data_IF_953319578730
#
_entry.id   IF_953319578730
#
_cell.length_a   1.000
_cell.length_b   1.000
_cell.length_c   1.000
_cell.angle_alpha   90.00
_cell.angle_beta   90.00
_cell.angle_gamma   90.00
#
_symmetry.space_group_name_H-M   'P 1'
#
loop_
_entity.id
_entity.type
_entity.pdbx_description
1 polymer ?
#
# COMPACT_ATOMS: atom_id res chain seq x y z
N UNK A 1 -4.37 -12.86 -10.69
CA UNK A 1 -3.66 -11.66 -11.90
C UNK A 1 -3.73 -12.96 -13.27
N UNK A 2 -3.37 -14.00 -13.41
CA UNK A 2 -3.48 -14.20 -14.72
C UNK A 2 -4.48 -14.64 -15.34
N UNK A 3 -5.96 -15.30 -14.84
CA UNK A 3 -7.02 -14.45 -15.60
C UNK A 3 -7.23 -13.22 -16.24
N UNK A 4 -6.27 -12.39 -15.80
CA UNK A 4 -6.90 -11.12 -16.21
C UNK A 4 -6.09 -10.53 -17.06
N UNK A 5 -4.42 -11.10 -16.89
CA UNK A 5 -3.46 -10.73 -18.41
C UNK A 5 -4.24 -11.58 -19.64
N UNK A 6 -4.80 -12.85 -19.68
CA UNK A 6 -5.28 -13.65 -20.41
C UNK A 6 -6.23 -12.80 -21.52
N UNK A 7 -7.54 -12.68 -20.63
CA UNK A 7 -9.04 -11.56 -20.71
C UNK A 7 -8.43 -10.06 -21.08
N UNK A 8 -7.39 -9.41 -21.41
CA UNK A 8 -6.86 -8.05 -21.69
C UNK A 8 -5.43 -7.96 -22.21
N UNK A 9 -5.30 -8.92 -23.08
CA UNK A 9 -3.72 -8.79 -23.74
C UNK A 9 -2.99 -7.60 -24.69
N UNK A 10 -3.57 -6.45 -24.60
CA UNK A 10 -3.78 -5.53 -24.54
C UNK A 10 -3.00 -4.30 -23.65
N UNK A 11 -3.38 -4.56 -22.63
CA UNK A 11 -2.93 -3.84 -21.59
C UNK A 11 -1.82 -4.34 -20.74
N UNK A 12 -1.12 -2.95 -20.87
CA UNK A 12 0.46 -3.53 -20.17
C UNK A 12 0.36 -3.57 -18.92
N UNK A 13 1.05 -4.73 -18.37
CA UNK A 13 1.18 -5.68 -17.43
C UNK A 13 2.24 -4.86 -16.30
N UNK A 14 2.02 -4.32 -14.84
CA UNK A 14 2.98 -3.53 -14.11
C UNK A 14 2.88 -4.50 -13.25
N UNK A 15 4.10 -4.82 -12.73
CA UNK A 15 4.76 -5.68 -10.90
C UNK A 15 5.32 -4.64 -10.09
N UNK A 16 4.84 -4.86 -9.09
CA UNK A 16 5.96 -4.44 -7.90
C UNK A 16 7.26 -5.23 -7.96
N UNK A 17 8.18 -4.40 -7.74
CA UNK A 17 9.79 -5.49 -7.26
C UNK A 17 9.33 -6.62 -6.65
N UNK A 18 10.03 -7.37 -7.57
CA UNK A 18 10.51 -8.78 -7.02
C UNK A 18 9.26 -9.87 -7.62
N UNK A 19 8.49 -9.23 -7.16
CA UNK A 19 6.99 -10.26 -7.77
C UNK A 19 7.04 -11.25 -9.11
N UNK A 20 7.67 -10.85 -10.39
CA UNK A 20 7.84 -11.65 -11.25
C UNK A 20 8.58 -12.36 -11.12
N UNK A 21 10.05 -12.78 -10.17
CA UNK A 21 10.27 -13.79 -9.90
C UNK A 21 9.89 -14.83 -8.87
N UNK A 22 8.98 -14.83 -8.22
CA UNK A 22 8.22 -15.06 -7.31
C UNK A 22 6.82 -16.09 -7.46
N UNK A 23 6.77 -15.93 -9.05
CA UNK A 23 5.46 -15.98 -9.72
C UNK A 23 5.86 -16.97 -11.15
N UNK A 24 4.67 -17.69 -11.22
CA UNK A 24 4.63 -18.18 -12.98
C UNK A 24 4.36 -17.34 -13.91
N UNK A 25 3.70 -16.28 -13.56
CA UNK A 25 3.37 -15.25 -14.53
C UNK A 25 4.56 -14.18 -14.99
N UNK A 26 4.35 -13.59 -16.44
CA UNK A 26 5.09 -12.85 -16.84
C UNK A 26 4.33 -11.12 -16.83
N UNK A 27 5.38 -10.44 -16.62
CA UNK A 27 4.41 -8.75 -16.71
C UNK A 27 5.39 -7.96 -17.67
N UNK A 28 5.18 -6.93 -17.68
CA UNK A 28 5.75 -6.34 -19.31
C UNK A 28 6.24 -5.13 -18.45
N UNK A 29 6.37 -4.64 -17.41
CA UNK A 29 7.53 -4.32 -16.50
C UNK A 29 7.18 -4.05 -15.10
N UNK A 30 8.31 -4.19 -14.24
CA UNK A 30 8.64 -3.71 -13.02
C UNK A 30 8.40 -2.23 -12.64
N UNK A 31 7.60 -2.25 -11.14
CA UNK A 31 7.46 -1.12 -10.75
C UNK A 31 8.44 0.07 -10.24
N UNK A 32 9.23 0.99 -10.65
CA UNK A 32 10.26 2.06 -9.67
C UNK A 32 9.67 2.96 -8.48
N UNK A 33 11.15 3.74 -8.40
CA UNK A 33 10.77 4.45 -7.02
C UNK A 33 9.95 6.03 -7.91
N UNK A 34 9.98 6.17 -8.99
CA UNK A 34 9.84 6.98 -9.66
C UNK A 34 8.42 6.88 -10.82
N UNK A 35 7.39 7.70 -10.81
CA UNK A 35 6.17 7.59 -11.75
C UNK A 35 6.61 7.65 -13.28
N UNK A 36 5.89 6.30 -13.99
CA UNK A 36 6.50 6.16 -15.63
C UNK A 36 5.92 7.30 -15.94
N UNK A 37 6.33 7.55 -17.34
CA UNK A 37 5.93 8.87 -17.97
C UNK A 37 4.59 8.73 -18.56
N UNK A 38 3.56 7.55 -18.57
CA UNK A 38 2.35 7.25 -19.31
C UNK A 38 1.38 7.59 -17.90
N UNK A 39 1.71 7.70 -16.79
CA UNK A 39 1.03 8.41 -15.64
C UNK A 39 1.56 9.53 -14.66
N UNK A 40 2.56 9.65 -15.16
CA UNK A 40 3.61 10.46 -14.82
C UNK A 40 2.58 11.93 -14.29
N UNK A 41 1.64 12.07 -15.45
CA UNK A 41 0.88 13.38 -15.07
C UNK A 41 -0.18 13.74 -14.27
N UNK A 42 -0.86 12.38 -13.99
CA UNK A 42 -1.66 12.00 -13.13
C UNK A 42 -1.34 11.51 -11.76
N UNK A 43 -0.39 10.72 -11.78
CA UNK A 43 0.12 9.65 -10.28
C UNK A 43 1.61 10.22 -10.04
N UNK A 44 1.49 10.52 -8.50
CA UNK A 44 2.97 10.16 -7.93
C UNK A 44 3.09 9.26 -8.02
N UNK A 45 4.35 8.02 -7.52
CA UNK A 45 4.91 7.46 -7.27
C UNK A 45 5.85 7.54 -6.19
N UNK A 46 6.20 6.69 -5.37
CA UNK A 46 7.38 6.40 -4.71
C UNK A 46 7.67 4.90 -4.00
N UNK A 47 8.54 4.21 -3.84
CA UNK A 47 8.76 2.84 -3.56
C UNK A 47 8.78 2.91 -2.10
N UNK A 48 7.96 2.20 -1.04
CA UNK A 48 7.76 2.41 0.64
C UNK A 48 9.14 1.10 0.30
N UNK A 49 10.01 1.60 1.01
CA UNK A 49 11.36 0.75 1.38
C UNK A 49 11.49 0.47 2.95
N UNK A 50 12.36 -0.55 3.47
CA UNK A 50 12.98 -0.48 4.72
C UNK A 50 12.82 -2.42 5.21
N UNK A 51 11.77 -2.91 4.53
CA UNK A 51 11.85 -4.39 4.46
C UNK A 51 12.13 -5.02 3.28
N UNK A 52 12.43 -5.90 3.36
CA UNK A 52 13.35 -6.45 2.33
C UNK A 52 12.45 -7.93 1.79
N UNK A 53 11.43 -7.75 2.85
CA UNK A 53 10.07 -9.06 2.12
C UNK A 53 9.25 -8.51 1.73
N UNK A 54 8.84 -7.51 2.00
CA UNK A 54 7.76 -6.39 1.20
C UNK A 54 7.77 -5.08 0.68
N UNK A 55 8.77 -4.85 -0.30
CA UNK A 55 8.61 -3.43 -0.87
C UNK A 55 7.54 -3.52 -1.50
N UNK A 56 6.87 -1.95 -1.40
CA UNK A 56 5.67 -2.02 -1.87
C UNK A 56 5.45 -0.44 -2.57
N UNK A 57 5.12 -0.47 -3.86
CA UNK A 57 4.90 1.10 -4.92
C UNK A 57 3.92 1.61 -4.01
N UNK A 58 3.67 2.98 -3.39
CA UNK A 58 2.35 3.45 -3.34
C UNK A 58 2.38 4.52 -4.13
N UNK A 59 1.20 4.70 -4.49
CA UNK A 59 0.54 5.84 -5.44
C UNK A 59 0.34 6.67 -4.61
N UNK A 60 -0.39 8.33 -5.33
CA UNK A 60 -1.00 9.51 -4.90
C UNK A 60 -1.86 9.49 -6.19
N UNK A 61 -2.96 9.93 -6.63
CA UNK A 61 -3.33 10.55 -7.33
C UNK A 61 -3.70 12.15 -7.30
N UNK A 62 -3.48 13.08 -7.78
CA UNK A 62 -3.43 14.37 -8.03
C UNK A 62 -4.53 14.65 -8.00
N UNK A 63 -5.56 14.20 -9.09
CA UNK A 63 -7.01 15.32 -9.45
C UNK A 63 -8.12 14.71 -7.90
N UNK A 64 -8.10 13.56 -8.04
CA UNK A 64 -8.68 13.44 -7.08
C UNK A 64 -8.13 13.35 -5.03
N UNK A 65 -7.07 14.07 -5.36
CA UNK A 65 -6.04 13.74 -3.87
C UNK A 65 -6.39 12.37 -2.67
N UNK A 66 -6.11 11.23 -4.09
CA UNK A 66 -6.31 9.94 -3.36
C UNK A 66 -4.91 8.83 -3.27
N UNK A 67 -4.57 8.54 -1.99
CA UNK A 67 -3.68 7.99 -1.48
C UNK A 67 -4.14 6.29 -1.68
N UNK A 68 -3.28 5.68 -2.82
CA UNK A 68 -3.32 4.06 -3.00
C UNK A 68 -2.84 3.36 -2.32
N UNK A 69 -2.49 2.44 -1.53
CA UNK A 69 -1.83 1.47 -0.33
C UNK A 69 -2.88 0.25 -0.66
N UNK A 70 -1.59 -0.56 -1.02
CA UNK A 70 -2.08 -2.31 -1.00
C UNK A 70 -1.87 -3.02 0.12
N UNK A 71 -0.71 -3.49 0.98
CA UNK A 71 -0.27 -4.19 1.82
C UNK A 71 -0.09 -3.32 3.39
N UNK A 72 1.32 -2.82 3.49
CA UNK A 72 1.65 -1.38 4.46
C UNK A 72 0.45 -0.89 4.73
N UNK A 73 -0.64 -0.97 4.51
CA UNK A 73 -1.73 -0.12 5.27
C UNK A 73 -3.25 -0.85 5.61
N UNK A 74 -4.12 -1.49 6.05
CA UNK A 74 -4.78 -2.18 6.24
C UNK A 74 -5.96 -1.50 7.03
N UNK A 75 -7.28 -1.74 6.89
CA UNK A 75 -8.45 -1.55 7.43
C UNK A 75 -9.90 -2.75 7.14
N UNK A 76 -9.75 -4.18 7.98
CA UNK A 76 -10.38 -5.15 7.84
C UNK A 76 -11.68 -4.69 8.87
N UNK A 77 -12.96 -5.46 8.36
CA UNK A 77 -13.90 -4.92 8.96
C UNK A 77 -14.15 -6.13 9.47
N UNK A 78 -14.31 -5.71 11.14
CA UNK A 78 -14.08 -6.73 11.98
C UNK A 78 -15.31 -7.47 12.29
N UNK A 79 -16.16 -7.16 11.95
CA UNK A 79 -18.07 -7.53 11.83
C UNK A 79 -18.45 -8.80 11.41
N UNK A 80 -17.75 -8.88 10.07
CA UNK A 80 -17.73 -10.43 9.84
C UNK A 80 -17.15 -11.44 10.26
N UNK A 81 -15.84 -11.38 11.18
CA UNK A 81 -15.05 -12.06 11.27
C UNK A 81 -15.89 -13.49 12.96
N UNK A 82 -15.34 -14.50 13.01
CA UNK A 82 -15.93 -14.92 14.38
C UNK A 82 -14.42 -14.34 15.15
N UNK A 83 -14.94 -14.54 16.73
CA UNK A 83 -14.22 -13.75 17.52
C UNK A 83 -12.55 -13.73 17.83
N UNK A 84 -11.76 -15.25 16.91
CA UNK A 84 -10.48 -14.94 17.34
C UNK A 84 -10.21 -14.17 16.62
N UNK A 85 -10.49 -14.32 14.64
CA UNK A 85 -9.95 -13.60 13.63
C UNK A 85 -10.35 -11.97 13.96
N UNK A 86 -11.16 -11.40 14.72
CA UNK A 86 -11.67 -10.31 14.91
C UNK A 86 -10.44 -9.86 16.23
N UNK A 87 -10.33 -10.57 17.18
CA UNK A 87 -8.81 -10.65 18.15
C UNK A 87 -7.91 -10.72 17.56
N UNK A 88 -6.91 -10.87 16.89
CA UNK A 88 -6.55 -10.86 15.89
C UNK A 88 -6.32 -10.22 15.12
N UNK A 89 -6.92 -9.45 14.17
CA UNK A 89 -6.77 -7.97 13.44
C UNK A 89 -6.64 -7.45 14.28
N UNK A 90 -7.41 -7.07 15.36
CA UNK A 90 -7.61 -5.78 16.50
C UNK A 90 -5.63 -6.11 17.00
N UNK A 91 -5.10 -6.72 17.13
CA UNK A 91 -3.91 -7.18 17.84
C UNK A 91 -2.89 -6.77 16.86
N UNK A 92 -3.36 -7.04 15.11
CA UNK A 92 -2.11 -6.79 14.58
C UNK A 92 -2.44 -5.29 14.18
N UNK A 93 -3.23 -4.69 14.56
CA UNK A 93 -3.78 -3.32 13.99
C UNK A 93 -4.18 -2.74 13.52
N UNK A 94 -4.50 -3.74 12.21
CA UNK A 94 -5.87 -4.26 11.07
C UNK A 94 -6.88 -3.73 11.12
N UNK A 95 -7.44 -3.35 12.29
CA UNK A 95 -9.11 -3.51 12.29
C UNK A 95 -9.65 -1.92 11.65
N UNK A 96 -10.84 -2.33 10.85
CA UNK A 96 -11.89 -0.95 10.74
C UNK A 96 -12.22 -0.61 12.33
N UNK A 97 -12.85 1.14 12.29
CA UNK A 97 -12.14 1.69 11.31
C UNK A 97 -10.89 2.29 11.23
N UNK A 98 -10.21 2.27 12.12
CA UNK A 98 -8.88 2.96 12.73
C UNK A 98 -7.61 2.58 11.20
N UNK A 99 -7.93 1.26 11.39
CA UNK A 99 -6.80 0.15 10.19
C UNK A 99 -5.17 0.63 10.68
N UNK A 100 -4.36 0.36 10.02
CA UNK A 100 -2.79 0.41 10.20
C UNK A 100 -2.06 -0.24 9.84
N UNK A 101 -0.48 -0.03 9.60
CA UNK A 101 0.57 -0.48 9.67
C UNK A 101 0.31 -2.01 9.98
N UNK A 102 0.23 -3.28 9.41
CA UNK A 102 -0.10 -4.64 10.05
C UNK A 102 1.47 -4.68 10.77
N UNK A 103 1.36 -4.90 12.44
CA UNK A 103 2.37 -5.40 13.17
C UNK A 103 3.17 -6.83 12.44
N UNK A 104 3.00 -7.85 12.00
CA UNK A 104 3.45 -8.63 10.97
C UNK A 104 4.84 -7.63 10.23
N UNK A 105 4.12 -7.00 9.60
CA UNK A 105 4.59 -6.20 8.53
C UNK A 105 5.97 -5.41 8.74
N UNK A 106 5.68 -4.55 10.31
CA UNK A 106 6.12 -3.15 10.65
C UNK A 106 7.62 -4.41 11.34
N UNK A 107 7.51 -5.88 11.71
CA UNK A 107 8.68 -6.78 12.03
C UNK A 107 9.67 -6.79 11.31
N UNK A 108 9.05 -6.95 10.05
CA UNK A 108 10.27 -7.08 8.77
C UNK A 108 10.62 -5.92 8.43
N UNK A 109 10.48 -4.58 9.00
CA UNK A 109 11.21 -3.39 8.63
C UNK A 109 12.30 -3.69 9.67
N UNK A 110 13.67 -3.32 8.95
CA UNK A 110 14.98 -4.01 9.35
C UNK A 110 15.33 -2.38 9.06
N UNK A 111 15.69 -1.59 7.99
CA UNK A 111 15.96 -0.61 7.75
C UNK A 111 15.16 0.89 8.06
N UNK A 112 14.96 1.10 9.36
CA UNK A 112 13.85 2.07 10.09
C UNK A 112 13.96 3.60 9.60
N UNK A 113 15.42 3.70 8.73
CA UNK A 113 15.76 5.17 8.36
C UNK A 113 15.13 5.34 7.15
N UNK A 114 15.40 4.58 6.31
CA UNK A 114 14.95 4.24 4.99
C UNK A 114 13.32 4.31 5.04
N UNK A 115 12.49 3.42 5.94
CA UNK A 115 11.24 3.68 5.74
C UNK A 115 11.09 4.78 6.22
N UNK A 116 11.75 5.49 7.32
CA UNK A 116 11.09 6.95 7.94
C UNK A 116 10.66 8.02 6.42
N UNK A 117 12.16 7.96 5.54
CA UNK A 117 11.98 8.51 4.47
C UNK A 117 11.37 8.31 3.68
N UNK A 118 10.85 7.10 3.44
CA UNK A 118 9.19 6.80 2.38
C UNK A 118 8.02 7.34 3.00
N UNK A 119 7.87 7.19 4.24
CA UNK A 119 6.58 7.72 5.17
C UNK A 119 6.87 8.79 5.14
N UNK A 120 8.08 9.78 4.93
CA UNK A 120 8.09 10.79 5.08
C UNK A 120 7.49 12.03 3.73
N UNK A 121 8.16 11.40 2.85
CA UNK A 121 7.53 11.56 1.37
C UNK A 121 6.17 11.11 1.15
N UNK A 122 5.89 10.24 1.57
CA UNK A 122 4.48 10.14 1.65
C UNK A 122 3.69 10.97 2.55
N UNK A 123 3.44 11.47 3.50
CA UNK A 123 3.08 12.03 3.95
C UNK A 123 3.26 13.36 3.19
N UNK A 124 4.11 13.94 3.02
CA UNK A 124 4.30 15.30 2.28
C UNK A 124 3.58 15.37 0.80
N UNK A 125 2.50 14.59 0.97
CA UNK A 125 1.97 14.61 -0.39
C UNK A 125 0.20 15.01 0.46
N UNK A 126 -0.66 15.77 -0.71
CA UNK A 126 -2.01 15.92 -0.08
C UNK A 126 -3.19 15.43 -0.64
N UNK A 127 -2.65 14.19 0.53
CA UNK A 127 -4.36 13.12 0.14
C UNK A 127 -5.05 13.68 0.85
N UNK A 128 -6.72 13.33 0.79
CA UNK A 128 -7.64 13.09 1.95
C UNK A 128 -8.77 11.79 1.39
N UNK A 129 -8.30 10.98 0.91
CA UNK A 129 -8.46 10.03 0.04
C UNK A 129 -7.78 8.94 0.47
N UNK A 130 -8.12 7.71 1.20
CA UNK A 130 -7.04 6.27 1.28
C UNK A 130 -8.11 4.86 0.07
N UNK A 131 -7.27 4.86 -0.77
CA UNK A 131 -7.83 3.38 -1.09
C UNK A 131 -6.88 2.43 -0.76
N UNK A 132 -7.47 1.25 -0.77
CA UNK A 132 -7.08 0.26 -0.05
C UNK A 132 -7.27 -0.87 -1.02
N UNK A 133 -6.64 -2.33 -0.50
CA UNK A 133 -6.70 -3.70 -1.14
C UNK A 133 -7.37 -4.39 0.04
N UNK A 134 -6.98 -3.87 1.29
CA UNK A 134 -7.58 -4.74 2.50
C UNK A 134 -8.63 -4.01 3.46
N UNK A 135 -9.50 -4.44 2.66
CA UNK A 135 -10.94 -4.09 3.55
C UNK A 135 -11.61 -2.24 3.29
N UNK A 136 -11.55 -1.54 4.45
CA UNK A 136 -12.56 -0.25 4.09
C UNK A 136 -11.42 0.96 3.47
N UNK A 137 -11.85 1.14 2.30
CA UNK A 137 -11.82 2.51 1.98
C UNK A 137 -12.01 4.03 2.66
N UNK A 138 -10.79 4.81 2.62
CA UNK A 138 -11.21 6.44 3.65
C UNK A 138 -11.66 7.41 2.43
N UNK A 139 -12.89 7.87 2.25
CA UNK A 139 -13.09 8.66 1.45
C UNK A 139 -13.19 10.49 1.62
N UNK A 140 -12.68 10.45 2.71
CA UNK A 140 -12.10 11.65 3.08
C UNK A 140 -11.84 11.71 4.42
N UNK A 141 -10.62 12.46 5.28
CA UNK A 141 -9.49 12.59 6.66
C UNK A 141 -8.71 11.52 6.70
N UNK A 142 -8.04 10.67 5.46
CA UNK A 142 -7.44 9.90 5.54
C UNK A 142 -5.46 10.25 5.68
N UNK A 143 -5.09 11.41 5.65
CA UNK A 143 -4.02 12.36 6.23
C UNK A 143 -3.59 11.54 8.03
N UNK A 144 -4.65 12.66 8.65
CA UNK A 144 -4.51 12.16 9.78
C UNK A 144 -4.21 10.68 10.53
N UNK A 145 -5.24 9.66 9.50
CA UNK A 145 -4.90 8.64 9.66
C UNK A 145 -3.64 7.21 9.58
N UNK A 146 -3.52 8.03 8.65
CA UNK A 146 -2.46 7.16 7.52
C UNK A 146 -1.34 7.65 8.48
N UNK A 147 -1.03 9.04 8.81
CA UNK A 147 -0.19 9.43 9.35
C UNK A 147 -0.09 9.05 11.21
N UNK A 148 -1.12 8.52 11.72
CA UNK A 148 -1.22 7.60 13.37
C UNK A 148 -0.49 6.33 12.48
N UNK A 149 -1.13 6.11 11.71
CA UNK A 149 -0.69 4.35 11.13
C UNK A 149 0.72 3.85 10.98
N UNK A 150 1.43 5.03 10.70
CA UNK A 150 2.73 5.38 10.29
C UNK A 150 3.68 6.38 11.36
N UNK A 151 3.09 6.66 12.93
CA UNK A 151 4.17 7.09 13.92
C UNK A 151 4.68 6.01 14.78
N UNK A 152 4.70 4.96 14.21
CA UNK A 152 5.40 3.61 14.50
C UNK A 152 7.13 3.68 13.86
N UNK A 153 7.09 4.60 13.15
CA UNK A 153 8.47 4.82 12.62
C UNK A 153 9.47 6.26 12.92
N UNK A 154 9.03 7.02 14.11
CA UNK A 154 8.98 7.93 14.72
C UNK A 154 10.32 7.46 15.72
#
# INVERSE_FOLDING_TARGET
>A
VGPWLERFPEATSWAGPGLAQRVELRFDHELGEVAEPCWAEDLDQLLFAGSKFLPETVFFHRLSRSLIITDIFQSHEPQSDGWFWRTVKRLNAIAAPEGGAPRDWRLTVRDRKTARASRDRMLAWDFDRLVITHGRCTPTGAHPQVERAFAWLD
#
